data_IF_812357753402
#
_entry.id   IF_812357753402
#
_cell.length_a   1.000
_cell.length_b   1.000
_cell.length_c   1.000
_cell.angle_alpha   90.00
_cell.angle_beta   90.00
_cell.angle_gamma   90.00
#
_symmetry.space_group_name_H-M   'P 1'
#
loop_
_entity.id
_entity.type
_entity.pdbx_description
1 polymer ?
#
# COMPACT_ATOMS: atom_id res chain seq x y z
N UNK A 1 -13.44 -9.17 -10.78
CA UNK A 1 -14.18 -7.97 -9.49
C UNK A 1 -13.53 -7.61 -8.62
N UNK A 2 -13.34 -8.68 -7.24
CA UNK A 2 -12.17 -7.97 -6.25
C UNK A 2 -11.18 -7.52 -6.20
N UNK A 3 -10.46 -8.65 -7.27
CA UNK A 3 -9.48 -8.16 -8.14
C UNK A 3 -8.82 -6.99 -8.64
N UNK A 4 -10.14 -6.38 -9.32
CA UNK A 4 -9.64 -5.04 -10.29
C UNK A 4 -9.89 -4.32 -9.04
N UNK A 5 -10.64 -4.16 -8.15
CA UNK A 5 -10.81 -3.07 -7.30
C UNK A 5 -9.53 -3.02 -6.30
N UNK A 6 -8.70 -3.98 -6.10
CA UNK A 6 -7.46 -4.28 -5.29
C UNK A 6 -6.42 -3.63 -6.33
N UNK A 7 -6.76 -3.60 -7.86
CA UNK A 7 -5.45 -2.48 -8.85
C UNK A 7 -5.72 -1.36 -8.53
N UNK A 8 -7.23 -0.94 -8.17
CA UNK A 8 -7.55 0.56 -8.19
C UNK A 8 -7.40 0.80 -7.40
N UNK A 9 -6.92 0.32 -6.26
CA UNK A 9 -6.71 1.16 -4.61
C UNK A 9 -5.07 1.24 -4.56
N UNK A 10 -4.64 0.00 -5.61
CA UNK A 10 -3.05 0.17 -5.56
C UNK A 10 -2.56 1.28 -6.54
N UNK A 11 -3.35 1.67 -7.67
CA UNK A 11 -3.47 2.99 -8.35
C UNK A 11 -3.61 3.96 -7.64
N UNK A 12 -4.45 4.45 -7.06
CA UNK A 12 -4.79 5.14 -6.01
C UNK A 12 -3.60 5.29 -5.08
N UNK A 13 -2.85 4.38 -4.09
CA UNK A 13 -1.81 4.66 -3.31
C UNK A 13 -0.28 4.63 -4.19
N UNK A 14 -0.32 4.10 -4.63
CA UNK A 14 1.00 4.68 -6.07
C UNK A 14 0.95 6.04 -6.59
N UNK A 15 -0.05 6.48 -7.07
CA UNK A 15 -0.11 7.82 -7.30
C UNK A 15 0.17 9.11 -6.05
N UNK A 16 -0.36 8.39 -4.89
CA UNK A 16 -0.62 9.11 -3.71
C UNK A 16 0.65 9.52 -3.35
N UNK A 17 1.39 8.30 -3.39
CA UNK A 17 2.97 8.47 -2.71
C UNK A 17 3.89 8.94 -3.51
N UNK A 18 3.79 8.98 -4.92
CA UNK A 18 4.36 9.70 -6.13
C UNK A 18 4.10 11.41 -5.55
N UNK A 19 2.56 11.30 -5.69
CA UNK A 19 2.81 12.80 -5.05
C UNK A 19 3.21 14.08 -3.75
N UNK A 20 3.24 13.14 -2.91
CA UNK A 20 3.66 12.77 -1.45
C UNK A 20 5.82 12.90 -1.93
N UNK A 21 5.96 12.92 -2.89
CA UNK A 21 7.89 12.67 -3.02
C UNK A 21 8.22 11.08 -2.46
N UNK A 22 7.60 10.57 -2.25
CA UNK A 22 7.75 9.17 -1.35
C UNK A 22 8.41 8.30 -2.20
N UNK A 23 9.87 8.05 -2.05
CA UNK A 23 10.51 6.89 -2.94
C UNK A 23 9.87 5.85 -2.85
N UNK A 24 10.55 4.83 -3.84
CA UNK A 24 9.99 3.14 -3.82
C UNK A 24 11.53 2.80 -2.99
N UNK A 25 11.19 1.90 -1.78
CA UNK A 25 11.94 1.58 -1.20
C UNK A 25 11.68 -0.16 -0.54
N UNK A 26 12.86 -0.99 -0.94
CA UNK A 26 12.78 -2.40 0.15
C UNK A 26 13.32 -2.07 0.77
N UNK A 27 12.92 -2.43 1.75
CA UNK A 27 13.34 -2.52 3.10
C UNK A 27 13.75 -4.23 3.78
N UNK A 28 15.23 -3.78 4.51
CA UNK A 28 15.66 -5.06 5.34
C UNK A 28 14.71 -6.03 5.96
N UNK A 29 14.34 -6.76 6.15
CA UNK A 29 13.51 -7.31 7.41
C UNK A 29 13.98 -7.26 8.66
N UNK A 30 15.28 -6.91 9.01
CA UNK A 30 16.00 -7.21 10.17
C UNK A 30 16.27 -5.72 10.58
N UNK A 31 15.74 -4.99 10.23
CA UNK A 31 16.04 -3.44 10.57
C UNK A 31 14.46 -2.42 10.39
N UNK A 32 14.73 -1.56 11.39
CA UNK A 32 13.46 -1.15 11.62
C UNK A 32 13.87 0.36 10.69
N UNK A 33 12.52 1.30 10.52
CA UNK A 33 12.83 2.10 9.51
C UNK A 33 13.16 3.79 10.93
N UNK A 34 14.17 4.08 10.12
CA UNK A 34 14.96 5.60 10.88
C UNK A 34 14.01 6.52 10.98
N UNK A 35 13.12 7.07 10.64
CA UNK A 35 12.25 7.78 9.74
C UNK A 35 10.54 7.58 9.09
N UNK A 36 10.07 8.49 9.20
CA UNK A 36 8.63 8.54 8.70
C UNK A 36 8.81 8.16 6.94
N UNK A 37 9.57 9.21 6.57
CA UNK A 37 9.67 8.66 5.28
C UNK A 37 10.58 7.52 4.70
N UNK A 38 11.18 6.52 5.61
CA UNK A 38 11.34 5.10 5.36
C UNK A 38 10.09 4.18 5.58
N UNK A 39 9.63 4.48 6.45
CA UNK A 39 8.07 3.17 6.55
C UNK A 39 7.32 4.13 5.08
N UNK A 40 7.15 5.00 5.29
CA UNK A 40 6.43 5.25 3.71
C UNK A 40 7.13 4.91 1.96
N UNK A 41 8.40 4.80 2.47
CA UNK A 41 8.89 4.18 1.17
C UNK A 41 8.74 2.58 1.04
N UNK A 42 9.10 1.77 2.24
CA UNK A 42 8.64 0.98 2.24
C UNK A 42 6.98 0.15 1.71
N UNK A 43 6.03 1.10 1.88
CA UNK A 43 4.74 0.90 1.69
C UNK A 43 4.23 1.00 0.58
N UNK A 44 5.57 2.21 -0.20
CA UNK A 44 5.42 2.71 -1.45
C UNK A 44 5.68 1.20 -2.55
N UNK A 45 7.00 0.87 -1.84
CA UNK A 45 8.01 -0.21 -2.53
C UNK A 45 7.04 -1.29 -2.58
N UNK A 46 6.60 -2.10 -1.50
CA UNK A 46 4.85 -3.15 -1.27
C UNK A 46 4.53 -2.88 -2.16
N UNK A 47 3.82 -1.93 -2.78
CA UNK A 47 2.71 -2.10 -4.11
C UNK A 47 3.52 -2.81 -5.22
N UNK A 48 4.51 -2.79 -5.28
CA UNK A 48 4.87 -3.55 -6.81
C UNK A 48 5.04 -5.16 -6.20
N UNK A 49 5.12 -5.27 -4.90
CA UNK A 49 5.20 -6.72 -4.71
C UNK A 49 3.89 -7.18 -4.74
N UNK A 50 2.95 -6.19 -4.27
CA UNK A 50 1.47 -6.77 -4.21
C UNK A 50 1.27 -7.32 -5.66
N UNK A 51 1.42 -6.85 -6.53
CA UNK A 51 1.09 -6.95 -7.80
C UNK A 51 1.60 -8.26 -8.43
N UNK A 52 2.90 -8.82 -7.62
CA UNK A 52 3.28 -10.33 -7.76
C UNK A 52 2.41 -11.13 -6.74
N UNK A 53 1.71 -10.76 -6.01
CA UNK A 53 0.89 -11.73 -5.23
C UNK A 53 -0.44 -11.98 -5.92
N UNK A 54 -0.80 -10.88 -6.60
CA UNK A 54 -2.30 -10.65 -7.34
C UNK A 54 -1.99 -12.29 -8.55
N UNK A 55 -0.58 -11.46 -9.32
CA UNK A 55 -0.38 -12.54 -10.22
C UNK A 55 -1.06 -13.87 -10.12
N UNK A 56 0.30 -14.18 -8.66
CA UNK A 56 0.40 -15.36 -8.31
C UNK A 56 -1.19 -15.88 -7.73
N UNK A 57 -2.21 -15.12 -7.74
CA UNK A 57 -3.35 -15.82 -7.04
C UNK A 57 -3.30 -15.33 -5.22
N UNK A 58 -2.33 -15.16 -4.88
CA UNK A 58 -2.20 -14.83 -3.38
C UNK A 58 -3.57 -13.80 -2.12
N UNK A 59 -4.13 -13.78 -2.60
CA UNK A 59 -5.45 -12.81 -2.17
C UNK A 59 -5.06 -12.49 -0.78
N UNK A 60 -5.13 -13.43 -0.26
CA UNK A 60 -4.92 -13.34 1.28
C UNK A 60 -3.78 -12.40 1.70
N UNK A 61 -2.86 -12.16 1.38
CA UNK A 61 -1.40 -11.55 1.27
C UNK A 61 -1.82 -10.36 0.73
N UNK A 62 -2.01 -10.16 0.06
CA UNK A 62 -2.74 -9.07 -0.74
C UNK A 62 -3.51 -8.17 0.18
N UNK A 63 -4.39 -8.98 0.38
CA UNK A 63 -5.33 -8.17 1.84
C UNK A 63 -5.14 -7.76 3.04
N UNK A 64 -3.99 -8.39 3.02
CA UNK A 64 -2.96 -8.43 4.71
C UNK A 64 -2.09 -6.90 4.64
N UNK A 65 -1.49 -6.85 3.49
CA UNK A 65 -0.77 -5.66 2.99
C UNK A 65 -1.32 -4.71 2.75
N UNK A 66 -2.66 -4.64 2.12
CA UNK A 66 -3.43 -3.70 1.72
C UNK A 66 -3.83 -2.83 3.19
N UNK A 67 -4.44 -4.17 4.05
CA UNK A 67 -4.76 -3.16 5.26
C UNK A 67 -3.88 -2.10 6.43
N UNK A 68 -2.58 -3.14 6.35
CA UNK A 68 -1.44 -2.67 6.57
C UNK A 68 -0.85 -0.89 6.05
N UNK A 69 -1.01 -0.91 4.79
CA UNK A 69 -0.75 0.56 4.08
C UNK A 69 -1.68 1.52 4.01
N UNK A 70 -3.07 0.54 4.59
CA UNK A 70 -4.20 1.33 4.85
C UNK A 70 -4.41 2.39 5.99
N UNK A 71 -2.92 1.39 7.00
CA UNK A 71 -2.99 1.74 8.21
C UNK A 71 -2.07 2.97 8.48
N UNK A 72 -1.12 2.66 7.71
CA UNK A 72 -0.03 3.82 7.57
C UNK A 72 -0.36 5.09 6.70
N UNK A 73 -1.16 4.96 5.79
CA UNK A 73 -2.07 6.21 5.31
C UNK A 73 -2.91 7.10 6.16
N UNK A 74 -4.12 6.05 6.82
CA UNK A 74 -3.95 6.79 7.76
C UNK A 74 -3.96 7.62 8.86
N UNK A 75 -2.77 6.80 9.68
CA UNK A 75 -2.18 7.30 10.57
C UNK A 75 -1.23 8.82 10.28
N UNK A 76 -1.26 9.32 9.07
CA UNK A 76 -0.40 10.49 8.70
C UNK A 76 -0.99 11.35 7.81
N UNK A 77 -2.60 11.00 8.24
CA UNK A 77 -4.07 11.86 7.80
C UNK A 77 -3.87 12.01 6.21
N UNK A 78 -3.46 10.82 5.66
CA UNK A 78 -4.03 11.01 4.36
C UNK A 78 -4.75 10.80 3.86
N UNK A 79 -5.86 9.87 4.31
CA UNK A 79 -7.07 9.28 4.20
C UNK A 79 -7.80 8.92 5.37
N UNK A 80 -9.13 8.54 5.64
CA UNK A 80 -9.86 8.36 6.49
C UNK A 80 -10.09 7.27 6.21
N UNK A 81 -10.62 6.48 7.16
CA UNK A 81 -11.01 5.12 6.95
C UNK A 81 -12.36 4.73 6.23
N UNK A 82 -12.86 5.54 6.19
CA UNK A 82 -14.27 5.84 4.90
C UNK A 82 -13.57 5.62 3.56
N UNK A 83 -12.98 6.57 3.32
CA UNK A 83 -12.06 7.25 1.68
C UNK A 83 -11.61 5.69 1.50
N UNK A 84 -10.80 4.87 2.03
CA UNK A 84 -10.27 3.78 1.84
C UNK A 84 -10.89 2.25 1.66
N UNK A 85 -11.90 2.34 2.66
CA UNK A 85 -12.90 1.59 2.24
C UNK A 85 -13.76 1.25 0.81
N UNK A 86 -13.78 2.52 0.80
CA UNK A 86 -14.73 2.41 -0.69
C UNK A 86 -13.44 2.35 -2.30
N UNK A 87 -11.97 2.52 -1.98
CA UNK A 87 -10.98 2.65 -2.91
C UNK A 87 -11.20 1.12 -2.96
N UNK A 88 -11.57 -0.08 -2.53
CA UNK A 88 -11.21 -1.58 -2.74
C UNK A 88 -12.65 -2.28 -2.48
N UNK A 89 -13.77 -0.92 -1.76
CA UNK A 89 -15.06 -2.00 -2.01
C UNK A 89 -15.52 -2.34 -3.15
N UNK A 90 -16.15 -3.82 -3.55
CA UNK A 90 -16.49 -4.50 -4.89
C UNK A 90 -17.83 -3.55 -5.33
#
# INVERSE_FOLDING_TARGET
>A
METDKVREALTIYRKKFEELNVPKRRFPRNELPKSDNDFLAHCHGMLDEMEVFIQEGRMEKVFRWLGFIQGCLWRIGVYTVEEMKNHNRP
#
